data_IF_846397978530
#
_entry.id   IF_846397978530
#
_cell.length_a   1.000
_cell.length_b   1.000
_cell.length_c   1.000
_cell.angle_alpha   90.00
_cell.angle_beta   90.00
_cell.angle_gamma   90.00
#
_symmetry.space_group_name_H-M   'P 1'
#
loop_
_entity.id
_entity.type
_entity.pdbx_description
1 polymer ?
#
# COMPACT_ATOMS: atom_id res chain seq x y z
N UNK A 1 -13.17 -2.09 36.89
CA UNK A 1 -13.98 -3.12 36.06
C UNK A 1 -13.44 -3.25 34.61
N UNK A 2 -13.12 -4.91 34.93
CA UNK A 2 -12.68 -5.80 33.74
C UNK A 2 -13.95 -5.72 33.14
N UNK A 3 -13.53 -5.59 31.90
CA UNK A 3 -14.81 -6.25 30.78
C UNK A 3 -14.79 -7.18 30.48
N UNK A 4 -15.36 -8.00 31.13
CA UNK A 4 -15.43 -9.87 30.74
C UNK A 4 -16.25 -9.80 29.89
N UNK A 5 -14.83 -10.41 28.99
CA UNK A 5 -14.80 -10.15 27.67
C UNK A 5 -15.64 -11.87 27.37
N UNK A 6 -16.77 -11.77 27.10
CA UNK A 6 -17.76 -12.97 27.55
C UNK A 6 -17.08 -14.08 25.67
N UNK A 7 -16.25 -14.62 25.62
CA UNK A 7 -15.83 -15.63 24.88
C UNK A 7 -16.77 -16.51 24.73
N UNK A 8 -17.47 -16.44 23.69
CA UNK A 8 -18.51 -17.39 22.71
C UNK A 8 -18.05 -18.62 23.09
N UNK A 9 -18.16 -19.94 23.21
CA UNK A 9 -17.76 -21.20 22.73
C UNK A 9 -17.59 -21.27 20.95
N UNK A 10 -16.35 -21.62 20.18
CA UNK A 10 -16.67 -22.01 19.10
C UNK A 10 -17.43 -23.07 18.76
N UNK A 11 -18.27 -22.49 17.66
CA UNK A 11 -19.25 -23.27 16.94
C UNK A 11 -18.34 -23.52 15.70
N UNK A 12 -18.09 -24.67 15.34
CA UNK A 12 -17.37 -25.51 14.46
C UNK A 12 -17.97 -25.60 13.11
N UNK A 13 -19.20 -25.42 13.37
CA UNK A 13 -19.64 -25.54 12.14
C UNK A 13 -20.28 -24.02 11.31
N UNK A 14 -20.34 -22.96 12.04
CA UNK A 14 -20.28 -21.70 11.97
C UNK A 14 -18.72 -21.29 11.73
N UNK A 15 -17.57 -21.88 12.19
CA UNK A 15 -16.19 -21.24 11.95
C UNK A 15 -15.85 -22.37 10.74
N UNK A 16 -16.11 -23.44 9.93
CA UNK A 16 -16.09 -23.76 8.57
C UNK A 16 -16.57 -22.91 7.68
N UNK A 17 -18.54 -22.53 7.87
CA UNK A 17 -18.72 -21.79 6.85
C UNK A 17 -17.91 -19.97 6.74
N UNK A 18 -17.29 -19.59 7.80
CA UNK A 18 -16.50 -18.42 7.91
C UNK A 18 -15.21 -18.71 6.68
N UNK A 19 -14.69 -20.10 7.28
CA UNK A 19 -13.55 -20.39 6.48
C UNK A 19 -13.89 -20.48 4.62
N UNK A 20 -15.00 -21.37 4.65
CA UNK A 20 -15.54 -21.40 3.13
C UNK A 20 -16.18 -19.88 2.67
N UNK A 21 -16.81 -18.79 3.42
CA UNK A 21 -17.22 -17.35 3.07
C UNK A 21 -15.36 -16.80 2.32
N UNK A 22 -14.19 -16.63 3.35
CA UNK A 22 -12.86 -16.33 3.05
C UNK A 22 -12.59 -16.80 1.87
N UNK A 23 -12.30 -18.55 1.75
CA UNK A 23 -11.81 -19.11 0.28
C UNK A 23 -12.39 -18.34 -0.75
N UNK A 24 -13.94 -18.23 -1.18
CA UNK A 24 -14.46 -17.76 -1.94
C UNK A 24 -14.49 -16.54 -1.91
N UNK A 25 -13.75 -15.59 -1.17
CA UNK A 25 -13.63 -14.27 -1.08
C UNK A 25 -12.55 -13.84 -1.97
N UNK A 26 -11.46 -14.73 -1.43
CA UNK A 26 -9.82 -14.62 -2.09
C UNK A 26 -10.14 -15.47 -3.03
N UNK A 27 -10.73 -16.29 -3.75
CA UNK A 27 -10.20 -16.59 -4.76
C UNK A 27 -11.10 -15.75 -6.22
N UNK A 28 -11.57 -14.25 -5.87
CA UNK A 28 -11.96 -13.15 -6.70
C UNK A 28 -10.25 -12.77 -7.04
N UNK A 29 -10.08 -12.16 -5.64
CA UNK A 29 -8.42 -11.31 -5.71
C UNK A 29 -7.87 -11.32 -4.70
N UNK A 30 -6.59 -10.93 -4.68
CA UNK A 30 -5.62 -10.92 -3.45
C UNK A 30 -6.27 -9.83 -2.09
N UNK A 31 -6.54 -10.37 -0.62
CA UNK A 31 -6.70 -9.59 -0.17
C UNK A 31 -5.40 -9.48 1.21
N UNK A 32 -5.58 -8.23 1.96
CA UNK A 32 -4.99 -7.84 3.36
C UNK A 32 -5.32 -9.11 3.64
N UNK A 33 -4.96 -9.40 4.96
CA UNK A 33 -5.52 -10.41 6.43
C UNK A 33 -6.73 -9.45 7.11
N UNK A 34 -6.40 -8.01 7.11
CA UNK A 34 -7.12 -7.27 7.87
C UNK A 34 -8.76 -6.68 6.99
N UNK A 35 -8.70 -6.97 5.59
CA UNK A 35 -9.69 -6.75 4.47
C UNK A 35 -10.73 -8.30 4.67
N UNK A 36 -9.54 -9.29 4.74
CA UNK A 36 -10.30 -10.40 5.24
C UNK A 36 -11.20 -10.24 6.58
N UNK A 37 -10.67 -10.13 7.30
CA UNK A 37 -10.96 -9.98 8.93
C UNK A 37 -12.50 -8.56 8.79
N UNK A 38 -12.17 -7.60 8.32
CA UNK A 38 -13.41 -7.17 8.29
C UNK A 38 -15.00 -7.73 7.41
N UNK A 39 -14.44 -8.66 6.15
CA UNK A 39 -15.40 -9.27 5.80
C UNK A 39 -15.88 -10.34 6.13
N UNK A 40 -15.21 -10.59 7.30
CA UNK A 40 -15.78 -11.92 8.27
C UNK A 40 -17.24 -10.75 9.07
N UNK A 41 -16.62 -10.69 9.86
CA UNK A 41 -17.22 -9.56 10.59
C UNK A 41 -18.28 -8.72 10.33
N UNK A 42 -18.25 -7.71 9.14
CA UNK A 42 -19.47 -7.81 8.24
C UNK A 42 -20.46 -8.47 7.48
N UNK A 43 -20.17 -10.17 7.53
CA UNK A 43 -21.11 -11.41 7.52
C UNK A 43 -21.32 -11.79 9.26
N UNK A 44 -20.95 -11.37 10.09
CA UNK A 44 -21.85 -11.42 11.52
C UNK A 44 -20.61 -12.78 12.37
N UNK A 45 -19.87 -12.98 11.23
CA UNK A 45 -19.35 -13.70 12.40
C UNK A 45 -18.63 -13.37 14.11
N UNK A 46 -18.17 -14.29 14.81
CA UNK A 46 -17.64 -13.84 15.94
C UNK A 46 -16.53 -13.85 15.94
N UNK A 47 -15.40 -13.72 16.82
CA UNK A 47 -13.84 -13.46 17.34
C UNK A 47 -13.60 -14.83 16.84
N UNK A 48 -14.02 -15.56 17.54
CA UNK A 48 -13.21 -16.95 17.56
C UNK A 48 -13.44 -17.42 16.11
N UNK A 49 -14.69 -17.30 15.44
CA UNK A 49 -14.80 -17.96 14.05
C UNK A 49 -14.09 -17.44 12.99
N UNK A 50 -13.65 -15.94 12.99
CA UNK A 50 -13.37 -14.95 12.77
C UNK A 50 -11.45 -15.74 12.40
N UNK A 51 -11.04 -15.31 13.30
CA UNK A 51 -9.46 -15.94 14.13
C UNK A 51 -9.23 -17.59 13.60
N UNK A 52 -10.22 -18.49 13.85
CA UNK A 52 -10.72 -19.72 13.06
C UNK A 52 -9.88 -19.68 11.74
N UNK A 53 -10.86 -19.12 10.65
CA UNK A 53 -10.62 -18.76 9.66
C UNK A 53 -9.56 -18.42 8.98
N UNK A 54 -8.91 -17.02 9.32
CA UNK A 54 -7.57 -16.33 9.09
C UNK A 54 -6.44 -17.37 9.59
N UNK A 55 -6.79 -18.02 10.70
CA UNK A 55 -4.86 -19.09 10.92
C UNK A 55 -5.67 -19.94 9.70
N UNK A 56 -6.66 -20.96 9.47
CA UNK A 56 -6.34 -21.46 8.68
C UNK A 56 -6.11 -21.27 7.45
N UNK A 57 -6.92 -20.02 6.44
CA UNK A 57 -6.39 -19.07 5.31
C UNK A 57 -4.51 -18.81 5.43
N UNK A 58 -4.25 -18.17 6.76
CA UNK A 58 -2.76 -17.99 6.38
C UNK A 58 -1.49 -19.40 6.44
N UNK A 59 -2.54 -20.61 6.93
CA UNK A 59 -2.07 -21.73 7.25
C UNK A 59 -1.51 -22.45 5.57
N UNK A 60 -2.50 -22.30 4.95
CA UNK A 60 -2.72 -22.57 3.61
C UNK A 60 -2.25 -21.86 2.47
N UNK A 61 -1.45 -20.72 2.99
CA UNK A 61 -1.20 -19.09 2.25
C UNK A 61 -2.37 -18.83 1.54
N UNK A 62 -3.30 -18.60 1.31
CA UNK A 62 -4.31 -18.06 1.00
C UNK A 62 -4.20 -16.82 1.08
N UNK A 63 -3.86 -16.23 2.39
CA UNK A 63 -3.71 -15.17 3.11
C UNK A 63 -2.18 -15.02 3.92
N UNK A 64 -1.26 -14.26 2.79
CA UNK A 64 -0.08 -13.90 2.84
C UNK A 64 -0.03 -12.02 2.86
N UNK A 65 0.49 -11.53 3.62
CA UNK A 65 0.18 -9.92 3.74
C UNK A 65 1.49 -9.41 2.82
N UNK A 66 2.76 -10.25 3.28
CA UNK A 66 4.22 -10.10 2.92
C UNK A 66 3.91 -9.65 1.46
N UNK A 67 3.18 -11.22 0.70
CA UNK A 67 3.35 -10.99 -0.56
C UNK A 67 1.92 -10.01 -1.52
N UNK A 68 1.09 -9.81 -0.44
CA UNK A 68 0.49 -8.98 -1.14
C UNK A 68 0.89 -7.45 -0.87
N UNK A 69 1.89 -7.07 -0.22
CA UNK A 69 2.51 -5.85 -0.22
C UNK A 69 3.82 -5.61 -1.16
N UNK A 70 4.25 -6.97 -1.98
CA UNK A 70 5.36 -7.08 -3.26
C UNK A 70 4.49 -7.06 -4.50
N UNK A 71 2.97 -7.43 -4.08
CA UNK A 71 2.62 -7.65 -5.53
C UNK A 71 2.14 -5.91 -5.63
N UNK A 72 1.17 -5.61 -4.75
CA UNK A 72 0.86 -4.20 -4.73
C UNK A 72 2.00 -3.46 -4.79
N UNK A 73 2.90 -3.12 -4.48
CA UNK A 73 4.63 -2.36 -4.94
C UNK A 73 4.55 -2.83 -6.46
N UNK A 74 4.86 -3.89 -7.26
CA UNK A 74 4.79 -4.43 -8.08
C UNK A 74 4.34 -3.49 -9.47
N UNK A 75 2.98 -3.42 -8.89
CA UNK A 75 1.51 -3.13 -9.87
C UNK A 75 1.88 -1.14 -9.40
N UNK A 76 1.84 -0.77 -8.63
CA UNK A 76 1.86 1.05 -7.99
C UNK A 76 3.12 1.59 -8.42
N UNK A 77 4.51 0.86 -8.43
CA UNK A 77 5.77 1.83 -8.23
C UNK A 77 5.83 2.92 -9.29
N UNK A 78 5.53 2.00 -10.19
CA UNK A 78 5.49 3.04 -11.93
C UNK A 78 5.02 4.27 -11.72
N UNK A 79 3.28 4.36 -10.50
CA UNK A 79 2.45 5.64 -10.70
C UNK A 79 2.63 6.32 -9.70
N UNK A 80 3.14 5.68 -8.47
CA UNK A 80 2.96 6.63 -6.95
C UNK A 80 4.47 6.38 -6.24
N UNK A 81 5.14 7.10 -5.28
CA UNK A 81 6.38 7.39 -4.57
C UNK A 81 6.40 6.57 -3.54
N UNK A 82 6.84 5.89 -2.84
CA UNK A 82 6.73 5.29 -1.43
C UNK A 82 6.26 5.63 -0.29
N UNK A 83 5.65 6.94 -0.09
CA UNK A 83 4.94 7.47 0.65
C UNK A 83 3.64 6.85 1.10
N UNK A 84 3.21 7.46 -0.83
CA UNK A 84 1.44 6.99 -1.26
C UNK A 84 1.49 5.37 -0.92
N UNK A 85 2.36 4.75 -1.57
CA UNK A 85 2.11 3.45 -1.49
C UNK A 85 1.80 3.14 0.29
N UNK A 86 2.95 3.27 0.83
CA UNK A 86 2.74 2.94 2.43
C UNK A 86 1.11 3.53 2.88
N UNK A 87 1.10 4.53 2.95
CA UNK A 87 -0.15 5.25 3.00
C UNK A 87 -1.26 4.28 2.26
N UNK A 88 -1.20 3.57 1.18
CA UNK A 88 -2.58 3.04 0.81
C UNK A 88 -2.30 1.54 1.71
N UNK A 89 -1.53 0.97 2.06
CA UNK A 89 -0.85 -0.65 2.22
C UNK A 89 -1.32 -0.58 3.85
N UNK A 90 -1.03 1.03 4.42
CA UNK A 90 -1.45 0.78 5.99
C UNK A 90 -2.50 1.21 6.22
N UNK A 91 -2.99 2.23 6.15
CA UNK A 91 -4.57 2.92 6.13
C UNK A 91 -5.63 2.26 5.48
N UNK A 92 -5.56 2.39 3.90
CA UNK A 92 -6.56 1.54 3.09
C UNK A 92 -6.66 0.27 3.19
N UNK A 93 -5.72 -0.69 3.34
CA UNK A 93 -5.78 -1.84 3.40
C UNK A 93 -5.20 -2.76 4.70
N UNK A 94 -4.88 -1.70 5.93
CA UNK A 94 -4.88 -2.43 6.91
C UNK A 94 -3.82 -3.49 7.25
N UNK A 95 -2.72 -3.19 6.28
CA UNK A 95 -1.42 -3.64 6.18
C UNK A 95 -0.45 -3.40 7.51
N UNK A 96 0.45 -4.60 8.58
CA UNK A 96 1.01 -3.86 9.76
C UNK A 96 2.27 -2.69 8.98
N UNK A 97 2.50 -1.69 9.92
CA UNK A 97 3.15 -0.95 8.64
C UNK A 97 4.51 -0.84 9.37
N UNK A 98 5.38 -1.74 9.99
CA UNK A 98 6.81 -2.29 10.27
C UNK A 98 7.43 -3.07 8.97
N UNK A 99 5.98 -3.96 8.33
CA UNK A 99 5.99 -5.35 7.38
C UNK A 99 6.32 -4.11 5.65
N UNK A 100 5.41 -3.07 5.65
CA UNK A 100 5.08 -2.67 4.66
C UNK A 100 6.57 -1.58 4.59
N UNK A 101 6.72 -1.08 5.94
CA UNK A 101 8.08 -0.07 5.59
C UNK A 101 9.62 -0.98 5.74
N UNK A 102 9.41 -2.40 5.96
CA UNK A 102 10.55 -3.49 5.30
C UNK A 102 10.82 -3.63 3.83
N UNK A 103 9.14 -4.11 3.74
CA UNK A 103 9.46 -4.53 1.78
C UNK A 103 9.46 -3.22 1.08
N UNK A 104 9.15 -2.04 1.88
CA UNK A 104 9.81 -0.63 1.00
C UNK A 104 10.96 -0.51 0.74
N UNK A 105 11.93 -0.83 1.74
CA UNK A 105 13.28 -0.15 2.16
C UNK A 105 14.16 -1.24 1.20
N UNK A 106 13.63 -2.45 1.11
CA UNK A 106 14.24 -3.26 0.37
C UNK A 106 14.10 -3.13 -0.96
N UNK A 107 13.09 -2.90 -1.48
CA UNK A 107 12.79 -2.29 -3.11
C UNK A 107 12.67 -1.18 -3.60
N UNK A 108 12.73 -0.23 -3.10
CA UNK A 108 12.71 1.07 -3.61
C UNK A 108 13.27 2.01 -2.70
N UNK A 109 14.87 1.81 -3.61
CA UNK A 109 15.99 2.69 -3.47
C UNK A 109 16.45 3.57 -3.31
N UNK A 110 16.54 4.94 -3.20
CA UNK A 110 17.08 6.23 -3.62
C UNK A 110 17.01 6.39 -4.94
N UNK A 111 17.50 5.51 -5.88
CA UNK A 111 18.39 6.10 -7.01
C UNK A 111 16.89 5.42 -8.08
N UNK A 112 16.37 4.52 -7.54
CA UNK A 112 15.10 4.21 -8.61
C UNK A 112 13.99 5.19 -7.93
N UNK A 113 13.63 5.73 -7.20
CA UNK A 113 12.51 6.87 -6.56
C UNK A 113 13.39 8.14 -7.15
N UNK A 114 14.28 8.56 -7.35
CA UNK A 114 14.89 9.72 -8.43
C UNK A 114 14.59 9.42 -9.64
N UNK A 115 15.18 8.36 -10.44
CA UNK A 115 14.68 7.86 -11.65
C UNK A 115 13.34 7.82 -12.32
N UNK A 116 12.40 7.01 -11.24
CA UNK A 116 10.75 7.14 -11.00
C UNK A 116 9.70 8.35 -11.09
N UNK A 117 10.55 9.44 -10.00
CA UNK A 117 9.94 10.93 -10.13
C UNK A 117 10.29 11.77 -11.23
N UNK A 118 11.67 11.30 -11.85
CA UNK A 118 11.99 12.48 -12.66
C UNK A 118 11.42 11.92 -13.90
N UNK A 119 11.08 10.79 -14.41
CA UNK A 119 10.32 10.16 -15.76
C UNK A 119 8.60 10.94 -15.24
N UNK A 120 7.75 11.15 -13.80
CA UNK A 120 6.84 11.64 -13.60
C UNK A 120 7.06 13.04 -14.12
N UNK A 121 7.86 14.10 -13.09
CA UNK A 121 8.18 15.29 -13.96
C UNK A 121 7.99 15.48 -15.23
N UNK A 122 9.30 15.11 -15.91
CA UNK A 122 9.38 15.12 -17.29
C UNK A 122 8.06 15.14 -18.36
N UNK A 123 7.16 13.91 -17.56
CA UNK A 123 5.84 14.02 -18.25
C UNK A 123 4.99 14.72 -17.83
N UNK A 124 4.78 15.41 -16.57
CA UNK A 124 4.02 16.58 -16.55
C UNK A 124 4.69 17.47 -16.72
N UNK A 125 5.90 18.21 -16.94
CA UNK A 125 6.20 19.30 -17.67
C UNK A 125 5.79 19.34 -19.01
N UNK A 126 5.88 18.43 -19.68
CA UNK A 126 5.11 18.07 -21.30
C UNK A 126 4.01 18.35 -21.33
N UNK A 127 2.84 17.48 -20.29
CA UNK A 127 1.73 17.86 -20.50
C UNK A 127 0.97 18.89 -20.43
N UNK A 128 1.59 19.74 -19.18
CA UNK A 128 1.53 21.32 -18.70
C UNK A 128 1.89 22.45 -19.75
N UNK A 129 2.87 21.97 -20.46
CA UNK A 129 3.52 22.93 -21.59
C UNK A 129 4.45 23.81 -20.47
N UNK A 130 5.14 23.40 -18.91
CA UNK A 130 6.35 24.27 -18.33
C UNK A 130 7.45 24.24 -19.57
N UNK A 131 7.88 25.60 -19.22
CA UNK A 131 9.11 26.14 -20.52
C UNK A 131 10.11 26.87 -19.53
N UNK A 132 9.61 26.76 -18.07
CA UNK A 132 10.82 27.97 -16.99
C UNK A 132 10.52 27.60 -15.91
N UNK A 133 11.26 27.87 -15.30
CA UNK A 133 11.41 28.17 -13.58
C UNK A 133 9.82 28.34 -12.89
N UNK A 134 9.53 29.39 -13.29
CA UNK A 134 8.17 29.82 -12.69
C UNK A 134 7.18 28.51 -12.30
N UNK A 135 7.32 27.44 -13.55
CA UNK A 135 6.51 25.91 -13.27
C UNK A 135 6.83 25.23 -12.50
N UNK A 136 8.07 25.06 -11.94
CA UNK A 136 9.23 24.27 -11.28
C UNK A 136 8.23 24.13 -9.63
N UNK A 137 7.87 25.11 -9.37
CA UNK A 137 6.77 24.77 -7.61
C UNK A 137 5.59 24.07 -8.20
N UNK A 138 4.97 23.63 -9.51
CA UNK A 138 3.71 22.89 -9.71
C UNK A 138 3.89 21.41 -9.60
N UNK A 139 5.15 21.57 -10.09
CA UNK A 139 5.94 19.97 -10.71
C UNK A 139 6.54 19.50 -9.55
N UNK A 140 6.96 20.26 -8.55
CA UNK A 140 7.64 19.95 -7.20
C UNK A 140 6.11 19.36 -6.05
N UNK A 141 5.26 20.28 -6.28
CA UNK A 141 3.83 20.21 -5.59
C UNK A 141 2.85 18.44 -6.47
N UNK A 142 3.25 18.35 -7.56
CA UNK A 142 2.63 17.39 -8.43
C UNK A 142 3.53 16.08 -7.65
N UNK A 143 4.81 16.41 -7.68
CA UNK A 143 5.73 14.82 -6.94
C UNK A 143 5.32 14.51 -5.72
N UNK A 144 5.18 15.47 -4.60
CA UNK A 144 4.62 15.39 -3.72
C UNK A 144 3.25 14.83 -3.54
N UNK A 145 1.95 15.48 -4.11
CA UNK A 145 0.47 14.38 -4.38
C UNK A 145 0.91 13.00 -5.00
N UNK A 146 2.17 12.49 -5.45
CA UNK A 146 2.34 11.03 -6.07
C UNK A 146 2.79 10.33 -4.87
N UNK A 147 3.72 11.21 -4.02
CA UNK A 147 3.71 10.31 -2.19
C UNK A 147 5.72 10.45 -2.30
N UNK A 148 6.12 11.38 -3.66
CA UNK A 148 7.70 11.42 -3.18
C UNK A 148 8.08 12.08 -1.85
N UNK A 149 9.02 11.66 -1.10
CA UNK A 149 9.65 12.36 -0.24
C UNK A 149 10.35 13.17 -0.77
N UNK A 150 10.48 14.58 0.24
CA UNK A 150 10.88 16.11 0.16
C UNK A 150 12.59 16.11 -0.13
N UNK A 151 13.24 14.74 0.25
CA UNK A 151 14.65 14.67 -0.30
C UNK A 151 14.85 14.04 -1.69
N UNK A 152 13.90 13.45 -2.09
CA UNK A 152 13.96 13.03 -3.57
C UNK A 152 13.36 14.14 -4.11
N UNK A 153 12.36 14.68 -3.88
CA UNK A 153 11.72 15.71 -4.77
C UNK A 153 12.91 16.48 -5.10
N UNK A 154 13.51 17.49 -3.93
CA UNK A 154 14.46 18.32 -4.02
C UNK A 154 15.53 18.06 -5.17
N UNK A 155 15.89 16.80 -5.16
CA UNK A 155 17.07 15.99 -5.81
C UNK A 155 16.75 16.56 -7.34
N UNK A 156 15.84 15.72 -7.97
CA UNK A 156 14.87 15.59 -9.30
C UNK A 156 14.74 16.91 -9.76
N UNK A 157 14.20 18.13 -8.60
CA UNK A 157 13.82 20.12 -8.83
C UNK A 157 15.82 20.47 -9.47
N UNK A 158 16.46 20.07 -8.81
CA UNK A 158 17.61 20.32 -9.07
C UNK A 158 18.18 20.14 -10.43
N UNK A 159 18.22 18.33 -10.34
CA UNK A 159 18.41 18.34 -11.60
C UNK A 159 17.84 18.73 -12.59
N UNK A 160 16.48 19.19 -12.57
CA UNK A 160 15.87 18.96 -13.95
C UNK A 160 15.72 20.51 -14.39
N UNK A 161 15.86 21.33 -12.80
CA UNK A 161 16.04 22.66 -13.44
C UNK A 161 17.14 23.42 -13.01
N UNK A 162 18.16 23.37 -12.19
CA UNK A 162 19.40 23.89 -12.81
C UNK A 162 20.21 23.66 -14.13
N UNK A 163 19.71 23.08 -15.27
CA UNK A 163 20.15 23.41 -16.58
C UNK A 163 19.47 24.08 -17.27
N UNK A 164 18.44 25.13 -16.61
CA UNK A 164 17.74 26.50 -17.27
C UNK A 164 18.65 27.62 -16.54
N UNK A 165 19.54 27.42 -16.16
CA UNK A 165 20.91 28.26 -15.62
C UNK A 165 22.20 28.81 -16.42
N UNK A 166 22.08 27.85 -17.51
CA UNK A 166 23.45 27.75 -17.93
C UNK A 166 23.16 28.31 -19.94
N UNK A 167 22.68 29.58 -19.78
CA UNK A 167 21.96 29.41 -21.38
C UNK A 167 21.61 31.16 -20.97
#
# INVERSE_FOLDING_TARGET
MAEETFEYPLDEERAQKAYDVLVKYLALSARSEQECKNKLYDKGYHKNEVEYALERAKKYKYIDDAEYVRTFLLFNKNRYGAKKIAYKLVNEKGVDKKLVDNILLDNLDDDYQIESATKMAQKYIKQKKIVDKSGAQKVGAHLYQKGFDWRIINKVMTNLFDVFEED
#
